data_IF_877911213966
#
_entry.id   IF_877911213966
#
_cell.length_a   1.000
_cell.length_b   1.000
_cell.length_c   1.000
_cell.angle_alpha   90.00
_cell.angle_beta   90.00
_cell.angle_gamma   90.00
#
_symmetry.space_group_name_H-M   'P 1'
#
loop_
_entity.id
_entity.type
_entity.pdbx_description
1 polymer ?
#
# COMPACT_ATOMS: atom_id res chain seq x y z
N UNK A 1 -15.45 -5.60 -13.87
CA UNK A 1 -14.31 -5.90 -14.18
C UNK A 1 -14.10 -6.12 -15.51
N UNK A 2 -13.08 -5.42 -16.30
CA UNK A 2 -13.06 -6.43 -17.62
C UNK A 2 -11.59 -5.93 -18.13
N UNK A 3 -10.75 -6.69 -19.26
CA UNK A 3 -9.55 -6.68 -19.66
C UNK A 3 -9.63 -5.70 -21.06
N UNK A 4 -8.84 -4.66 -20.37
CA UNK A 4 -9.10 -3.21 -21.27
C UNK A 4 -7.76 -2.50 -21.40
N UNK A 5 -7.50 -1.67 -22.09
CA UNK A 5 -6.30 -0.89 -22.23
C UNK A 5 -7.10 0.03 -20.78
N UNK A 6 -6.17 0.19 -20.03
CA UNK A 6 -6.08 1.82 -18.87
C UNK A 6 -4.98 2.86 -19.57
N UNK A 7 -5.64 3.80 -19.07
CA UNK A 7 -4.85 4.91 -18.79
C UNK A 7 -3.46 4.93 -18.12
N UNK A 8 -2.76 4.70 -17.63
CA UNK A 8 -1.70 4.13 -16.99
C UNK A 8 -0.63 5.46 -15.97
N UNK A 9 -1.40 6.20 -15.27
CA UNK A 9 -0.25 7.40 -14.46
C UNK A 9 0.57 7.09 -13.70
N UNK A 10 1.87 7.47 -13.55
CA UNK A 10 3.32 6.84 -12.82
C UNK A 10 3.37 8.33 -12.28
N UNK A 11 3.73 8.96 -11.13
CA UNK A 11 4.42 9.61 -10.08
C UNK A 11 5.15 9.56 -9.75
N UNK A 12 6.75 10.09 -9.34
CA UNK A 12 7.73 10.03 -8.64
C UNK A 12 7.90 11.51 -8.00
N UNK A 13 8.34 11.14 -7.03
CA UNK A 13 8.77 12.38 -6.22
C UNK A 13 9.88 12.31 -5.44
N UNK A 14 10.96 13.09 -5.58
CA UNK A 14 12.16 12.67 -4.95
C UNK A 14 12.26 13.76 -3.65
N UNK A 15 13.42 12.93 -2.78
CA UNK A 15 13.01 13.23 -1.92
C UNK A 15 14.53 13.54 -1.13
N UNK A 16 14.52 14.40 0.07
CA UNK A 16 15.51 14.89 0.28
C UNK A 16 16.28 16.26 -0.10
N UNK A 17 15.36 17.19 -0.96
CA UNK A 17 15.79 18.09 -1.71
C UNK A 17 16.22 18.20 -3.01
N UNK A 18 16.47 16.43 -3.60
CA UNK A 18 16.44 16.16 -5.01
C UNK A 18 15.58 17.10 -5.89
N UNK A 19 16.23 17.48 -7.19
CA UNK A 19 15.39 17.30 -8.25
C UNK A 19 15.21 16.41 -9.40
N UNK A 20 14.13 17.24 -10.33
CA UNK A 20 14.90 16.69 -11.54
C UNK A 20 15.27 17.38 -12.60
N UNK A 21 16.09 17.06 -13.88
CA UNK A 21 16.14 18.23 -14.65
C UNK A 21 17.14 19.60 -14.00
N UNK A 22 17.96 19.50 -13.09
CA UNK A 22 18.55 20.53 -12.74
C UNK A 22 18.02 22.17 -11.98
N UNK A 23 17.16 21.57 -11.18
CA UNK A 23 16.41 22.42 -10.46
C UNK A 23 14.91 22.89 -11.32
N UNK A 24 14.22 21.93 -11.92
CA UNK A 24 13.01 21.98 -12.65
C UNK A 24 11.73 21.25 -11.79
N UNK A 25 12.03 20.88 -10.33
CA UNK A 25 11.12 20.21 -9.17
C UNK A 25 11.40 19.30 -8.89
N UNK A 26 11.15 18.52 -7.99
CA UNK A 26 10.77 16.99 -7.67
C UNK A 26 10.02 16.24 -7.82
N UNK A 27 8.69 16.32 -8.78
CA UNK A 27 8.16 15.51 -9.19
C UNK A 27 8.33 15.12 -10.92
N UNK A 28 7.89 14.32 -11.12
CA UNK A 28 8.06 13.56 -12.66
C UNK A 28 6.48 12.74 -12.61
N UNK A 29 5.82 13.01 -13.52
CA UNK A 29 4.91 12.36 -13.77
C UNK A 29 4.91 11.92 -15.22
N UNK A 30 4.76 11.06 -15.37
CA UNK A 30 4.48 9.79 -16.53
C UNK A 30 3.37 9.32 -17.01
N UNK A 31 2.48 10.48 -18.03
CA UNK A 31 0.78 9.80 -18.35
C UNK A 31 1.29 8.88 -19.87
N UNK A 32 0.29 7.78 -19.80
CA UNK A 32 0.22 6.88 -20.80
C UNK A 32 1.46 6.08 -20.31
N UNK A 33 1.81 5.62 -19.36
CA UNK A 33 2.78 4.81 -19.43
C UNK A 33 3.04 3.42 -19.72
N UNK A 34 4.11 3.11 -20.30
CA UNK A 34 3.89 1.41 -20.84
C UNK A 34 5.00 1.20 -19.59
N UNK A 35 4.21 0.60 -19.05
CA UNK A 35 5.03 -0.35 -17.59
C UNK A 35 4.05 -1.95 -17.70
N UNK A 36 4.65 -2.91 -16.41
CA UNK A 36 3.76 -3.57 -15.81
C UNK A 36 3.87 -3.43 -14.05
N UNK A 37 2.96 -3.67 -13.48
CA UNK A 37 2.86 -3.48 -12.23
C UNK A 37 2.35 -4.45 -11.34
N UNK A 38 3.51 -4.97 -10.41
CA UNK A 38 2.80 -6.36 -9.81
C UNK A 38 2.44 -5.69 -8.13
N UNK A 39 0.99 -5.73 -7.52
CA UNK A 39 0.63 -5.18 -6.57
C UNK A 39 0.69 -6.30 -5.38
N UNK A 40 1.10 -6.34 -3.97
CA UNK A 40 0.59 -7.78 -3.22
C UNK A 40 0.46 -6.82 -2.35
N UNK A 41 -0.97 -7.58 -1.40
CA UNK A 41 -0.99 -6.81 -0.07
C UNK A 41 -1.16 -7.70 0.50
N UNK A 42 -0.65 -8.05 1.86
CA UNK A 42 -0.36 -9.02 2.52
C UNK A 42 -0.78 -8.97 4.19
N UNK A 43 -2.35 -8.13 4.30
CA UNK A 43 -2.90 -8.19 5.56
C UNK A 43 -2.84 -7.18 6.77
N UNK A 44 -1.80 -6.34 6.51
CA UNK A 44 -1.32 -5.06 7.72
C UNK A 44 0.48 -5.22 7.91
N UNK A 45 0.26 -7.10 8.39
CA UNK A 45 2.26 -7.11 8.79
C UNK A 45 2.75 -6.34 8.50
N UNK A 46 3.19 -7.15 6.87
CA UNK A 46 4.32 -6.89 5.85
C UNK A 46 3.81 -5.39 5.22
N UNK A 47 2.79 -5.03 4.92
CA UNK A 47 1.45 -4.08 4.17
C UNK A 47 1.81 -4.55 2.76
N UNK A 48 1.33 -3.19 2.03
CA UNK A 48 1.03 -3.56 0.36
C UNK A 48 2.36 -3.09 -0.13
N UNK A 49 2.76 -3.85 -1.03
CA UNK A 49 3.91 -3.76 -1.76
C UNK A 49 4.09 -3.71 -2.79
N UNK A 50 4.77 -2.70 -4.09
CA UNK A 50 4.98 -3.21 -5.47
C UNK A 50 6.12 -3.60 -6.27
N UNK A 51 6.02 -4.44 -7.13
CA UNK A 51 7.17 -4.38 -8.10
C UNK A 51 6.73 -3.44 -9.54
N UNK A 52 7.54 -2.72 -10.11
CA UNK A 52 6.84 -1.86 -11.46
C UNK A 52 8.68 -1.96 -12.20
N UNK A 53 7.95 -1.85 -13.11
CA UNK A 53 8.64 -2.35 -14.80
C UNK A 53 7.99 -0.95 -15.50
N UNK A 54 8.84 -0.17 -15.95
CA UNK A 54 8.42 1.13 -16.45
C UNK A 54 9.42 1.42 -17.22
N UNK A 55 9.05 1.22 -18.84
CA UNK A 55 9.85 1.74 -19.86
C UNK A 55 9.34 2.86 -20.71
N UNK A 56 10.73 3.58 -21.63
CA UNK A 56 10.35 4.66 -22.14
C UNK A 56 11.19 5.88 -21.68
N UNK A 57 11.93 6.16 -20.24
CA UNK A 57 12.35 6.73 -19.27
C UNK A 57 13.61 7.23 -20.12
N UNK A 58 13.87 8.43 -19.45
CA UNK A 58 15.38 9.33 -20.03
C UNK A 58 16.59 8.49 -19.33
N UNK A 59 17.37 8.59 -19.48
CA UNK A 59 18.53 7.82 -18.67
C UNK A 59 19.06 8.66 -17.22
N UNK A 60 18.65 9.81 -17.64
CA UNK A 60 18.69 11.16 -16.59
C UNK A 60 17.61 10.73 -15.46
N UNK A 61 16.72 10.77 -15.77
CA UNK A 61 15.65 10.19 -14.85
C UNK A 61 15.44 8.98 -13.90
N UNK A 62 16.00 7.80 -15.10
CA UNK A 62 16.37 6.31 -14.38
C UNK A 62 17.25 6.67 -13.68
N UNK A 63 18.20 7.43 -13.88
CA UNK A 63 19.47 7.75 -12.86
C UNK A 63 19.20 8.71 -11.29
N UNK A 64 18.32 9.30 -12.08
CA UNK A 64 17.83 9.82 -10.53
C UNK A 64 16.73 9.40 -9.55
N UNK A 65 16.37 7.87 -10.25
CA UNK A 65 15.06 7.22 -9.27
C UNK A 65 16.23 5.71 -8.97
N UNK A 66 17.09 5.62 -9.67
CA UNK A 66 18.28 4.42 -9.21
C UNK A 66 18.92 4.82 -7.79
N UNK A 67 18.16 4.32 -7.04
CA UNK A 67 18.94 4.96 -5.46
C UNK A 67 20.01 3.85 -5.51
N UNK A 68 20.85 4.20 -4.87
CA UNK A 68 22.38 4.15 -4.44
C UNK A 68 22.27 2.82 -3.40
N UNK A 69 21.45 1.73 -3.22
CA UNK A 69 20.89 0.76 -2.27
C UNK A 69 22.43 0.20 -1.61
N UNK A 70 23.92 0.62 -1.36
CA UNK A 70 24.60 0.28 -0.81
C UNK A 70 24.74 1.33 0.46
N UNK A 71 24.78 3.11 0.15
CA UNK A 71 25.62 3.78 0.77
C UNK A 71 24.06 4.80 1.48
N UNK A 72 23.35 4.01 1.94
CA UNK A 72 22.03 5.42 2.53
C UNK A 72 22.77 5.76 3.67
N UNK A 73 23.09 7.27 3.75
CA UNK A 73 23.41 8.13 5.12
C UNK A 73 22.33 7.65 6.35
N UNK A 74 22.44 7.54 7.33
CA UNK A 74 21.29 7.01 8.61
C UNK A 74 20.03 7.63 8.18
N UNK A 75 19.99 8.94 7.35
CA UNK A 75 18.60 9.72 7.61
C UNK A 75 18.14 9.68 6.50
N UNK A 76 18.73 9.88 5.58
CA UNK A 76 18.00 9.84 3.75
C UNK A 76 16.35 9.41 3.70
N UNK A 77 15.59 9.72 3.36
CA UNK A 77 14.28 9.62 2.92
C UNK A 77 13.95 8.90 1.62
N UNK A 78 13.27 7.92 1.97
CA UNK A 78 13.02 7.29 0.45
C UNK A 78 11.94 8.34 -0.43
N UNK A 79 12.64 8.07 -1.75
CA UNK A 79 11.42 8.46 -2.98
C UNK A 79 10.47 8.47 -2.34
N UNK A 80 9.17 8.99 -3.22
CA UNK A 80 7.63 8.44 -3.02
C UNK A 80 7.03 7.84 -4.79
N UNK A 81 6.46 7.32 -4.87
CA UNK A 81 5.39 7.04 -5.71
C UNK A 81 4.05 6.38 -5.74
N UNK A 82 3.59 7.36 -7.06
CA UNK A 82 1.91 7.20 -6.92
C UNK A 82 1.50 6.52 -8.41
N UNK A 83 0.73 5.46 -8.41
CA UNK A 83 0.31 4.86 -10.05
C UNK A 83 -1.02 4.75 -9.83
N UNK A 84 -1.67 5.07 -10.39
CA UNK A 84 -3.15 5.50 -10.86
C UNK A 84 -3.58 4.73 -12.40
N UNK A 85 -4.68 4.34 -12.37
CA UNK A 85 -5.29 3.41 -13.22
C UNK A 85 -6.92 4.18 -14.01
N UNK A 86 -6.55 4.73 -14.68
CA UNK A 86 -8.00 5.62 -15.04
C UNK A 86 -8.18 6.60 -14.09
N UNK A 87 -7.21 7.33 -13.78
CA UNK A 87 -7.58 8.07 -12.71
C UNK A 87 -8.08 7.78 -11.30
N UNK A 88 -7.61 6.59 -11.39
CA UNK A 88 -7.78 5.76 -9.56
C UNK A 88 -7.20 5.77 -9.25
N UNK A 89 -6.45 5.79 -8.10
CA UNK A 89 -5.05 5.54 -7.24
C UNK A 89 -5.03 4.12 -6.55
N UNK A 90 -4.01 3.40 -7.33
CA UNK A 90 -3.88 1.77 -6.90
C UNK A 90 -3.00 1.67 -6.18
N UNK A 91 -1.99 2.65 -6.46
CA UNK A 91 -0.88 2.06 -5.19
C UNK A 91 -0.20 3.95 -4.89
N UNK A 92 0.09 3.82 -3.66
CA UNK A 92 1.00 5.03 -3.65
C UNK A 92 1.55 4.77 -2.44
N UNK A 93 3.46 5.11 -1.91
CA UNK A 93 4.10 4.06 -0.94
C UNK A 93 5.51 4.97 -1.53
N UNK A 94 6.78 4.27 -0.89
CA UNK A 94 8.35 4.67 -0.85
C UNK A 94 8.65 3.74 -1.25
N UNK A 95 9.77 4.43 -2.90
CA UNK A 95 10.26 3.01 -3.34
C UNK A 95 11.75 2.77 -2.19
N UNK A 96 11.49 1.46 -2.26
CA UNK A 96 12.52 0.97 -1.52
C UNK A 96 14.03 0.47 -2.45
N UNK A 97 13.59 0.14 -3.24
CA UNK A 97 14.58 0.17 -4.39
C UNK A 97 14.37 0.12 -5.97
N UNK A 98 15.24 0.64 -6.65
CA UNK A 98 14.96 1.42 -8.46
C UNK A 98 16.42 1.11 -8.68
N UNK A 99 16.57 0.43 -9.67
CA UNK A 99 17.35 0.11 -10.54
C UNK A 99 17.23 -0.44 -12.55
N UNK A 100 18.00 0.13 -13.30
CA UNK A 100 17.63 0.31 -14.96
C UNK A 100 18.86 -1.10 -15.58
N UNK A 101 18.20 -2.14 -15.97
CA UNK A 101 18.41 -3.18 -16.52
C UNK A 101 19.21 -2.95 -18.03
N UNK A 102 20.32 -2.41 -18.19
CA UNK A 102 20.91 -2.20 -19.51
C UNK A 102 20.96 -3.16 -20.69
N UNK A 103 20.72 -4.37 -19.53
CA UNK A 103 21.35 -5.69 -20.73
C UNK A 103 19.66 -6.06 -21.35
N UNK A 104 18.66 -5.33 -21.52
CA UNK A 104 17.41 -5.73 -22.12
C UNK A 104 17.08 -4.50 -23.14
N UNK A 105 18.41 -3.85 -23.77
CA UNK A 105 18.84 -3.02 -24.62
C UNK A 105 17.86 -3.63 -25.72
N UNK A 106 17.37 -2.77 -26.81
CA UNK A 106 16.82 -1.27 -26.32
C UNK A 106 15.58 -1.19 -25.63
N UNK A 107 15.23 -2.13 -25.51
CA UNK A 107 13.83 -1.49 -24.63
C UNK A 107 14.63 -1.01 -22.95
N UNK A 108 14.78 -0.70 -22.66
CA UNK A 108 15.49 -0.84 -21.13
C UNK A 108 14.41 -0.27 -20.05
N UNK A 109 14.22 -1.13 -19.62
CA UNK A 109 12.91 -1.01 -18.28
C UNK A 109 13.94 -0.06 -16.84
N UNK A 110 13.15 0.72 -16.41
CA UNK A 110 13.76 1.35 -14.79
C UNK A 110 12.55 0.20 -14.09
N UNK A 111 13.27 -0.79 -13.05
CA UNK A 111 13.10 -1.74 -12.33
C UNK A 111 12.68 -1.11 -11.02
N UNK A 112 11.56 -1.11 -9.88
CA UNK A 112 11.49 -0.19 -8.75
C UNK A 112 10.45 -1.39 -8.15
N UNK A 113 10.88 -1.57 -6.94
CA UNK A 113 10.03 -1.92 -5.64
C UNK A 113 9.87 -0.91 -4.70
N UNK A 114 8.57 -0.60 -3.97
CA UNK A 114 7.74 0.13 -3.47
C UNK A 114 6.78 -0.52 -2.06
N UNK A 115 6.84 -0.23 -0.83
CA UNK A 115 5.94 -0.10 0.25
C UNK A 115 5.41 0.61 0.39
N UNK A 116 4.04 0.78 1.32
CA UNK A 116 3.09 1.60 2.02
C UNK A 116 4.11 1.67 2.98
N UNK A 117 4.31 3.21 3.46
CA UNK A 117 4.70 3.64 4.67
C UNK A 117 5.99 3.00 5.10
N UNK A 118 6.88 2.73 4.19
CA UNK A 118 8.31 2.48 4.48
C UNK A 118 8.45 3.63 5.36
N UNK A 119 8.53 4.86 4.88
CA UNK A 119 9.58 6.36 5.14
C UNK A 119 8.88 6.13 7.25
N UNK A 120 7.40 5.87 7.78
CA UNK A 120 6.98 5.68 8.36
C UNK A 120 7.39 4.82 9.27
N UNK A 121 7.64 3.86 8.55
CA UNK A 121 8.60 3.02 9.65
C UNK A 121 9.55 2.74 10.26
N UNK A 122 10.90 3.81 8.99
CA UNK A 122 12.19 3.87 9.94
C UNK A 122 12.12 4.93 10.49
N UNK A 123 11.36 5.56 11.06
CA UNK A 123 11.25 7.13 11.80
C UNK A 123 10.97 6.40 12.86
N UNK A 124 11.56 6.88 14.12
CA UNK A 124 10.81 6.34 16.09
C UNK A 124 10.27 7.06 15.60
N UNK A 125 8.83 6.82 16.42
CA UNK A 125 8.10 7.99 17.48
C UNK A 125 7.93 8.15 18.96
N UNK A 126 7.61 9.20 19.43
CA UNK A 126 7.44 9.16 20.54
C UNK A 126 6.40 7.97 21.50
N UNK A 127 6.99 7.70 22.38
CA UNK A 127 5.71 6.58 22.94
C UNK A 127 5.03 6.53 23.58
N UNK A 128 3.28 6.05 22.50
CA UNK A 128 2.38 6.27 23.61
C UNK A 128 1.91 5.98 24.90
N UNK A 129 1.18 6.59 25.68
CA UNK A 129 0.96 6.61 27.10
C UNK A 129 0.14 7.30 27.56
N UNK A 130 -1.27 6.64 28.28
CA UNK A 130 -2.59 6.50 29.11
C UNK A 130 -2.40 6.18 30.01
N UNK A 131 -3.50 7.13 31.24
CA UNK A 131 -3.70 6.66 32.78
C UNK A 131 -5.39 6.06 32.17
N UNK A 132 -5.70 5.06 33.42
CA UNK A 132 -7.31 3.93 33.09
C UNK A 132 -7.32 3.69 31.72
N UNK A 133 -8.89 3.68 31.48
CA UNK A 133 -9.57 3.05 30.60
C UNK A 133 -9.78 4.07 29.45
N UNK A 134 -8.94 3.86 27.76
CA UNK A 134 -9.05 4.49 27.01
C UNK A 134 -9.46 3.99 26.00
N UNK A 135 -10.75 4.39 25.14
CA UNK A 135 -10.98 3.43 24.00
C UNK A 135 -10.10 3.55 22.66
N UNK A 136 -9.80 2.13 22.13
CA UNK A 136 -9.47 1.74 20.96
C UNK A 136 -9.01 2.92 19.87
N UNK A 137 -10.24 3.58 19.55
CA UNK A 137 -10.56 4.54 18.45
C UNK A 137 -9.92 5.77 18.56
N UNK A 138 -9.83 6.00 20.03
CA UNK A 138 -9.02 7.35 20.48
C UNK A 138 -7.28 7.21 20.30
N UNK A 139 -6.77 6.17 20.34
CA UNK A 139 -5.56 5.53 20.90
C UNK A 139 -4.50 5.78 19.06
N UNK A 140 -5.83 5.14 18.09
CA UNK A 140 -5.20 4.82 16.86
C UNK A 140 -5.77 6.46 16.49
N UNK A 141 -6.55 7.00 16.66
CA UNK A 141 -6.84 8.47 16.05
C UNK A 141 -5.96 9.62 16.42
N UNK A 142 -5.31 9.37 17.43
CA UNK A 142 -4.20 10.20 18.05
C UNK A 142 -2.77 9.81 17.23
N UNK A 143 -2.66 8.55 17.13
CA UNK A 143 -1.25 7.71 16.57
C UNK A 143 -1.41 8.20 15.09
N UNK A 144 -2.53 8.06 14.73
CA UNK A 144 -2.32 8.46 12.83
C UNK A 144 -2.40 9.70 12.60
N UNK A 145 -3.35 10.94 13.61
CA UNK A 145 -3.00 12.38 13.43
C UNK A 145 -1.26 12.98 13.53
N UNK A 146 -0.70 12.32 13.89
CA UNK A 146 1.10 12.38 14.42
C UNK A 146 1.82 12.20 13.03
N UNK A 147 1.02 11.61 11.95
CA UNK A 147 1.82 11.68 11.02
C UNK A 147 1.01 12.10 9.76
N UNK A 148 -0.46 13.05 10.19
CA UNK A 148 -1.26 13.14 9.06
C UNK A 148 -2.19 12.31 8.15
N UNK A 149 -2.40 11.29 8.74
CA UNK A 149 -3.34 10.00 8.63
C UNK A 149 -4.94 10.64 8.76
N UNK A 150 -5.87 10.50 8.11
CA UNK A 150 -7.33 10.45 8.33
C UNK A 150 -7.70 9.02 9.35
N UNK A 151 -8.53 8.91 9.71
CA UNK A 151 -9.14 8.05 10.86
C UNK A 151 -10.51 7.42 10.86
N UNK A 152 -10.78 6.12 10.47
CA UNK A 152 -12.25 5.63 10.54
C UNK A 152 -12.39 4.35 11.23
N UNK A 153 -13.29 4.60 12.17
CA UNK A 153 -13.84 3.34 12.96
C UNK A 153 -15.14 2.73 12.21
N UNK A 154 -15.10 1.30 12.05
CA UNK A 154 -16.21 0.81 11.45
C UNK A 154 -16.70 -0.09 12.65
N UNK A 155 -16.76 0.44 14.02
CA UNK A 155 -17.60 -0.62 14.98
C UNK A 155 -17.38 -0.97 16.14
N UNK A 156 -15.73 -0.41 15.88
CA UNK A 156 -14.88 -0.77 17.54
C UNK A 156 -15.22 -0.19 18.52
N UNK A 157 -15.42 -0.97 19.61
CA UNK A 157 -16.00 -0.38 21.08
C UNK A 157 -15.01 -0.47 22.27
N UNK A 158 -14.02 -1.63 21.98
CA UNK A 158 -13.06 -1.45 22.69
C UNK A 158 -11.98 -0.99 23.70
N UNK A 159 -11.93 -1.07 24.90
CA UNK A 159 -10.79 -0.27 25.56
C UNK A 159 -9.66 -0.88 26.14
N UNK A 160 -8.63 -0.70 26.04
CA UNK A 160 -7.24 -0.45 26.75
C UNK A 160 -7.05 0.26 28.50
N UNK A 161 -6.78 -0.35 29.31
CA UNK A 161 -6.19 -0.04 30.48
C UNK A 161 -4.80 0.46 30.68
N UNK A 162 -4.06 1.39 30.96
CA UNK A 162 -3.31 1.74 31.16
C UNK A 162 -2.28 1.39 30.10
N UNK A 163 -2.15 1.87 28.70
CA UNK A 163 -2.03 1.54 27.60
C UNK A 163 -0.49 2.04 27.28
N UNK A 164 0.45 1.50 26.89
CA UNK A 164 1.86 1.79 26.81
C UNK A 164 2.61 1.09 25.60
N UNK A 165 3.04 2.26 24.65
CA UNK A 165 3.22 1.29 22.80
C UNK A 165 4.55 2.41 22.80
N UNK A 166 5.51 1.79 22.15
CA UNK A 166 6.85 2.06 21.76
C UNK A 166 6.77 2.12 20.38
N UNK A 167 8.22 2.57 19.60
CA UNK A 167 8.52 2.33 18.74
C UNK A 167 8.10 3.11 17.52
N UNK A 168 7.83 2.57 16.05
CA UNK A 168 7.59 3.69 15.26
C UNK A 168 6.45 3.90 15.09
N UNK A 169 4.96 4.57 14.18
CA UNK A 169 3.90 4.89 14.72
C UNK A 169 2.82 3.76 14.36
N UNK A 170 3.79 3.25 12.93
CA UNK A 170 2.53 2.26 12.28
C UNK A 170 3.10 0.86 13.19
N UNK A 171 4.08 0.40 14.38
CA UNK A 171 4.06 -0.68 14.92
C UNK A 171 3.63 -0.24 16.15
N UNK A 172 3.07 0.37 16.83
CA UNK A 172 2.37 1.16 17.88
C UNK A 172 1.04 1.16 17.34
N UNK A 173 0.02 1.26 16.28
CA UNK A 173 -1.08 1.60 15.69
C UNK A 173 -1.11 -0.56 15.26
N UNK A 174 -0.27 -1.16 15.21
CA UNK A 174 -0.69 -2.41 14.59
C UNK A 174 -0.51 -3.11 16.32
N UNK A 175 0.35 -2.98 17.05
CA UNK A 175 0.49 -3.57 18.94
C UNK A 175 -1.00 -2.67 19.27
N UNK A 176 -1.71 -1.43 19.07
CA UNK A 176 -2.73 -1.13 20.04
C UNK A 176 -4.12 -2.32 19.26
N UNK A 177 -3.74 -2.32 17.80
CA UNK A 177 -4.87 -3.67 17.17
C UNK A 177 -4.73 -4.73 17.82
N UNK A 178 -3.55 -5.81 17.67
CA UNK A 178 -3.45 -6.69 18.59
C UNK A 178 -3.59 -6.57 20.08
N UNK A 179 -3.50 -5.68 20.76
CA UNK A 179 -3.81 -5.85 22.07
C UNK A 179 -5.38 -5.67 22.30
N UNK A 180 -5.80 -5.04 21.20
CA UNK A 180 -7.34 -5.00 21.45
C UNK A 180 -8.74 -6.05 21.01
N UNK A 181 -7.53 -6.56 20.27
CA UNK A 181 -8.28 -7.79 19.42
C UNK A 181 -9.42 -7.53 18.40
N UNK A 182 -8.58 -6.90 17.40
CA UNK A 182 -9.65 -5.72 16.28
C UNK A 182 -8.77 -6.13 14.92
N UNK A 183 -9.62 -5.88 14.20
CA UNK A 183 -9.02 -5.37 12.64
C UNK A 183 -8.26 -4.56 12.45
N UNK A 184 -7.11 -3.86 11.63
CA UNK A 184 -6.41 -2.69 11.49
C UNK A 184 -6.57 -2.79 9.48
N UNK A 185 -6.46 -1.54 8.94
CA UNK A 185 -6.05 -1.48 7.86
C UNK A 185 -4.83 -0.26 7.53
N UNK A 186 -3.95 -0.48 7.05
CA UNK A 186 -2.74 0.82 6.70
C UNK A 186 -2.25 0.26 5.61
N UNK A 187 -3.31 0.09 4.55
CA UNK A 187 -2.84 0.03 2.94
C UNK A 187 -3.45 1.06 2.74
N UNK A 188 -3.92 2.20 3.00
CA UNK A 188 -4.52 3.34 2.35
C UNK A 188 -3.71 4.59 2.93
N UNK A 189 -3.05 5.30 2.08
CA UNK A 189 -2.25 6.13 2.69
C UNK A 189 -2.76 7.44 3.48
N UNK A 190 -4.02 7.72 3.26
CA UNK A 190 -4.49 8.67 3.32
C UNK A 190 -5.46 8.76 4.76
N UNK A 191 -5.90 7.08 5.62
CA UNK A 191 -6.09 7.15 6.52
C UNK A 191 -6.19 4.76 6.98
N UNK A 192 -6.32 5.40 8.24
CA UNK A 192 -6.33 3.84 8.91
C UNK A 192 -7.71 3.47 9.21
N UNK A 193 -8.03 2.40 8.84
CA UNK A 193 -9.44 1.52 9.30
C UNK A 193 -9.31 0.76 9.97
N UNK A 194 -10.08 0.70 11.17
CA UNK A 194 -10.32 -0.48 12.06
C UNK A 194 -11.86 -0.67 12.22
N UNK A 195 -11.75 -1.78 12.21
CA UNK A 195 -13.24 -2.74 12.64
C UNK A 195 -12.94 -4.07 13.33
N UNK A 196 -14.27 -4.04 14.07
CA UNK A 196 -14.12 -5.96 15.07
C UNK A 196 -13.79 -6.99 14.72
N UNK A 197 -13.30 -7.65 14.60
CA UNK A 197 -12.54 -8.97 14.66
C UNK A 197 -13.29 -10.42 14.46
N UNK A 198 -13.10 -10.90 13.09
CA UNK A 198 -13.90 -11.98 12.68
C UNK A 198 -15.46 -11.18 12.02
N UNK A 199 -15.28 -9.82 11.85
CA UNK A 199 -16.48 -9.10 10.77
C UNK A 199 -15.90 -8.99 9.45
N UNK A 200 -16.09 -8.52 8.52
CA UNK A 200 -16.42 -7.36 7.46
C UNK A 200 -16.19 -6.31 7.77
N UNK A 201 -16.13 -4.88 6.31
CA UNK A 201 -16.09 -3.91 6.59
C UNK A 201 -17.50 -3.81 6.27
N UNK A 202 -17.62 -2.57 6.72
CA UNK A 202 -19.38 -2.06 6.49
C UNK A 202 -19.37 -1.45 4.44
N UNK A 203 -19.22 -2.28 3.96
CA UNK A 203 -18.68 -1.87 2.39
C UNK A 203 -19.89 -3.21 1.64
N UNK A 204 -20.25 -2.86 0.47
CA UNK A 204 -21.06 -3.50 0.04
C UNK A 204 -20.17 -4.60 -0.82
N UNK A 205 -20.55 -6.16 -1.29
CA UNK A 205 -19.53 -6.98 -1.28
C UNK A 205 -19.29 -6.89 -3.00
N UNK A 206 -17.94 -7.20 -3.18
CA UNK A 206 -17.53 -7.05 -5.15
C UNK A 206 -18.02 -8.40 -4.93
N UNK A 207 -19.01 -8.87 -6.32
CA UNK A 207 -19.26 -9.57 -6.97
C UNK A 207 -18.11 -10.22 -7.65
N UNK A 208 -17.83 -11.94 -7.54
CA UNK A 208 -16.82 -12.61 -8.64
C UNK A 208 -17.72 -13.42 -9.04
N UNK A 209 -17.67 -13.73 -10.49
CA UNK A 209 -18.08 -15.06 -10.99
C UNK A 209 -17.58 -15.02 -12.94
N UNK A 210 -17.78 -15.98 -13.34
CA UNK A 210 -17.03 -16.05 -14.77
C UNK A 210 -17.48 -14.49 -15.83
N UNK A 211 -19.15 -13.87 -15.57
CA UNK A 211 -19.37 -12.84 -16.21
C UNK A 211 -18.60 -11.58 -15.71
N UNK A 212 -18.24 -11.35 -14.14
CA UNK A 212 -17.76 -10.90 -13.36
C UNK A 212 -16.21 -10.90 -13.15
N UNK A 213 -15.51 -11.40 -13.95
CA UNK A 213 -13.83 -10.89 -14.16
C UNK A 213 -13.44 -12.23 -13.61
N UNK A 214 -13.98 -13.33 -12.81
CA UNK A 214 -13.49 -14.52 -12.37
C UNK A 214 -12.14 -15.11 -13.77
N UNK A 215 -10.90 -15.56 -13.37
CA UNK A 215 -10.01 -16.31 -14.62
C UNK A 215 -10.37 -17.57 -14.11
N UNK A 216 -10.11 -18.65 -14.95
CA UNK A 216 -10.13 -19.92 -14.15
C UNK A 216 -11.35 -20.51 -13.47
N UNK A 217 -10.57 -21.29 -12.93
CA UNK A 217 -11.10 -22.10 -11.53
C UNK A 217 -10.62 -22.00 -10.15
N UNK A 218 -11.74 -21.65 -8.86
CA UNK A 218 -11.05 -21.35 -7.42
C UNK A 218 -10.33 -22.50 -7.19
N UNK A 219 -9.30 -22.55 -6.80
CA UNK A 219 -8.92 -23.27 -5.79
C UNK A 219 -8.67 -23.39 -4.37
N UNK A 220 -9.21 -24.64 -3.47
CA UNK A 220 -9.28 -24.63 -1.75
C UNK A 220 -7.78 -24.95 -1.62
N UNK A 221 -7.44 -24.23 -0.56
CA UNK A 221 -6.00 -24.43 0.09
C UNK A 221 -6.23 -24.45 1.69
N UNK A 222 -5.37 -25.11 1.94
CA UNK A 222 -5.46 -25.53 3.48
C UNK A 222 -5.84 -24.10 4.22
N UNK A 223 -5.43 -23.19 3.86
CA UNK A 223 -5.68 -21.66 4.76
C UNK A 223 -6.43 -21.22 3.98
N UNK A 224 -7.61 -21.54 2.84
CA UNK A 224 -8.90 -21.02 2.58
C UNK A 224 -9.27 -21.18 1.17
N UNK A 225 -9.60 -20.31 0.18
CA UNK A 225 -9.83 -20.42 -1.05
C UNK A 225 -8.99 -19.20 -1.54
N UNK A 226 -8.48 -19.52 -3.08
CA UNK A 226 -7.76 -18.62 -4.17
C UNK A 226 -8.55 -19.16 -5.04
N UNK A 227 -8.63 -17.70 -5.97
CA UNK A 227 -8.89 -16.93 -6.89
C UNK A 227 -8.73 -15.94 -7.91
N UNK A 228 -8.62 -16.57 -8.95
CA UNK A 228 -8.00 -15.37 -9.96
C UNK A 228 -8.86 -14.16 -10.10
N UNK A 229 -9.07 -13.10 -10.79
CA UNK A 229 -9.82 -12.26 -11.51
C UNK A 229 -8.87 -11.26 -12.28
N UNK A 230 -9.61 -10.86 -13.20
CA UNK A 230 -9.50 -9.62 -13.58
C UNK A 230 -9.18 -8.57 -13.18
N UNK A 231 -8.17 -7.86 -12.98
CA UNK A 231 -7.95 -6.76 -11.98
C UNK A 231 -9.13 -5.51 -11.47
N UNK A 232 -9.16 -5.84 -10.27
CA UNK A 232 -10.49 -4.87 -9.50
C UNK A 232 -9.97 -4.53 -8.23
N UNK A 233 -10.19 -2.71 -8.73
CA UNK A 233 -8.64 -2.31 -7.55
C UNK A 233 -10.26 -1.62 -6.17
N UNK A 234 -11.12 -2.55 -6.19
CA UNK A 234 -12.31 -2.87 -4.84
C UNK A 234 -12.45 -4.04 -4.24
N UNK A 235 -11.32 -5.04 -4.71
CA UNK A 235 -10.69 -5.98 -4.16
C UNK A 235 -9.70 -5.44 -2.76
N UNK A 236 -10.34 -5.87 -1.41
CA UNK A 236 -9.41 -4.82 -0.72
C UNK A 236 -9.28 -6.11 0.74
N UNK A 237 -8.25 -5.85 1.85
CA UNK A 237 -8.43 -6.43 2.71
C UNK A 237 -9.55 -6.03 3.39
N UNK A 238 -10.28 -6.89 4.61
CA UNK A 238 -12.22 -6.47 5.15
C UNK A 238 -13.06 -6.42 3.79
N UNK A 239 -13.17 -6.45 3.06
CA UNK A 239 -14.00 -6.03 2.29
C UNK A 239 -14.78 -7.76 1.35
N UNK A 240 -16.15 -7.83 2.00
CA UNK A 240 -16.50 -9.24 1.49
C UNK A 240 -16.83 -9.31 -0.06
N UNK A 241 -16.46 -10.51 -0.65
CA UNK A 241 -16.32 -10.78 -1.63
C UNK A 241 -17.51 -12.14 -1.66
N UNK A 242 -18.32 -11.56 -2.67
CA UNK A 242 -19.40 -12.88 -3.59
C UNK A 242 -18.72 -13.80 -4.83
N UNK A 243 -18.08 -14.70 -4.18
CA UNK A 243 -18.03 -15.76 -5.37
C UNK A 243 -18.93 -16.74 -6.19
N UNK A 244 -19.16 -16.52 -7.44
CA UNK A 244 -20.23 -17.61 -7.68
C UNK A 244 -18.71 -18.25 -8.88
N UNK A 245 -19.17 -19.68 -8.54
CA UNK A 245 -18.27 -20.43 -9.48
C UNK A 245 -18.61 -21.96 -9.82
N UNK A 246 -18.69 -22.75 -10.78
CA UNK A 246 -19.47 -23.98 -11.22
C UNK A 246 -18.88 -25.10 -10.68
N UNK A 247 -18.27 -24.59 -9.44
CA UNK A 247 -17.69 -26.00 -8.95
C UNK A 247 -19.26 -26.71 -7.95
N UNK A 248 -18.72 -27.62 -7.92
CA UNK A 248 -20.24 -27.96 -7.07
C UNK A 248 -19.68 -27.49 -5.60
N UNK A 249 -21.06 -27.52 -4.60
CA UNK A 249 -20.55 -27.22 -3.46
C UNK A 249 -19.92 -28.32 -2.52
#
# INVERSE_FOLDING_TARGET
MSYRQRKITVEFTLSDGRTFGNGQGNMLTITDASCFASIAVYGGVAGTQITLYIWGMSPAHMTNLSWRGVWRQEQSTANKMRLWADGRLIFEGDITDAYADYNQAPDIPLILTGQIHFNLRNQPAADFSAKGDVAVADIIRALASTVGLGFENQGVSRSLSDPHFSGNVVQQMLDVASAADINIDLGNVEKVTIWPKGQNRNIPPVLISPDHGLTGYPVYTMTGLSATTIFCPDLFTGRPAHLESSLPD
#
